data_IF_280351887598
#
_entry.id   IF_280351887598
#
_cell.length_a   1.000
_cell.length_b   1.000
_cell.length_c   1.000
_cell.angle_alpha   90.00
_cell.angle_beta   90.00
_cell.angle_gamma   90.00
#
_symmetry.space_group_name_H-M   'P 1'
#
loop_
_entity.id
_entity.type
_entity.pdbx_description
1 polymer ?
#
# COMPACT_ATOMS: atom_id res chain seq x y z
N UNK A 1 1.30 -9.60 -3.84
CA UNK A 1 0.06 -8.56 -3.68
C UNK A 1 -0.85 -8.85 -5.14
N UNK A 2 -0.18 -8.76 -6.13
CA UNK A 2 -0.97 -9.18 -7.32
C UNK A 2 -2.00 -11.00 -7.00
N UNK A 3 -0.54 -11.79 -6.41
CA UNK A 3 -0.57 -13.19 -6.16
C UNK A 3 -2.30 -13.40 -5.04
N UNK A 4 -2.78 -12.58 -4.27
CA UNK A 4 -3.96 -12.00 -3.44
C UNK A 4 -4.65 -12.10 -4.58
N UNK A 5 -4.77 -11.16 -5.21
CA UNK A 5 -5.95 -10.94 -5.76
C UNK A 5 -6.53 -11.65 -6.66
N UNK A 6 -5.49 -12.22 -7.39
CA UNK A 6 -5.21 -13.79 -8.48
C UNK A 6 -5.89 -14.59 -7.59
N UNK A 7 -5.49 -15.13 -6.67
CA UNK A 7 -6.15 -16.18 -5.06
C UNK A 7 -7.67 -15.85 -4.87
N UNK A 8 -8.30 -14.77 -5.19
CA UNK A 8 -9.92 -14.37 -4.91
C UNK A 8 -9.99 -14.80 -6.39
N UNK A 9 -9.57 -14.63 -7.44
CA UNK A 9 -10.21 -15.15 -8.86
C UNK A 9 -10.28 -16.11 -9.18
N UNK A 10 -9.54 -17.05 -8.44
CA UNK A 10 -9.09 -18.47 -8.87
C UNK A 10 -9.62 -19.39 -7.65
N UNK A 11 -10.51 -18.37 -6.92
CA UNK A 11 -11.52 -18.81 -5.56
C UNK A 11 -10.34 -19.95 -4.56
N UNK A 12 -9.31 -19.58 -4.79
CA UNK A 12 -8.30 -20.28 -4.07
C UNK A 12 -8.51 -19.88 -2.19
N UNK A 13 -8.74 -18.32 -2.30
CA UNK A 13 -8.96 -17.96 -1.17
C UNK A 13 -10.42 -16.97 -1.15
N UNK A 14 -11.33 -16.48 0.08
CA UNK A 14 -12.21 -15.72 0.66
C UNK A 14 -11.91 -14.72 0.65
N UNK A 15 -11.64 -14.30 1.51
CA UNK A 15 -10.88 -12.88 1.81
C UNK A 15 -9.53 -12.83 1.97
N UNK A 16 -9.07 -11.28 2.30
CA UNK A 16 -7.40 -11.06 2.14
C UNK A 16 -7.09 -9.56 2.34
N UNK A 17 -6.16 -9.17 3.00
CA UNK A 17 -5.76 -7.81 3.14
C UNK A 17 -5.10 -7.69 1.45
N UNK A 18 -5.31 -6.54 0.94
CA UNK A 18 -4.63 -5.66 0.26
C UNK A 18 -4.83 -4.13 -0.12
N UNK A 19 -3.83 -3.30 -0.80
CA UNK A 19 -3.97 -2.15 -0.51
C UNK A 19 -5.29 -1.72 -1.53
N UNK A 20 -5.72 -0.55 -1.80
CA UNK A 20 -6.45 0.32 -2.51
C UNK A 20 -6.70 0.18 -4.03
N UNK A 21 -5.01 0.36 -4.87
CA UNK A 21 -5.36 0.27 -6.20
C UNK A 21 -5.40 -1.15 -6.34
N UNK A 22 -4.82 -2.20 -5.99
CA UNK A 22 -5.45 -3.64 -6.03
C UNK A 22 -6.86 -4.35 -6.13
N UNK A 23 -6.89 -3.49 -5.25
CA UNK A 23 -8.72 -4.27 -4.85
C UNK A 23 -9.54 -3.35 -6.38
N UNK A 24 -9.55 -2.34 -6.30
CA UNK A 24 -10.31 -1.01 -7.27
C UNK A 24 -9.71 -1.72 -8.71
N UNK A 25 -8.46 -2.06 -9.26
CA UNK A 25 -8.56 -2.66 -10.04
C UNK A 25 -9.05 -3.94 -10.66
N UNK A 26 -8.96 -4.69 -9.25
CA UNK A 26 -9.99 -6.44 -9.42
C UNK A 26 -11.73 -5.98 -9.73
N UNK A 27 -12.06 -4.88 -8.93
CA UNK A 27 -13.35 -4.42 -9.05
C UNK A 27 -13.95 -4.06 -10.04
N UNK A 28 -12.83 -3.71 -10.95
CA UNK A 28 -12.72 -2.76 -12.39
C UNK A 28 -13.29 -3.56 -13.48
N UNK A 29 -12.03 -4.75 -13.52
CA UNK A 29 -11.76 -6.23 -14.18
C UNK A 29 -12.83 -6.89 -14.10
N UNK A 30 -13.34 -7.27 -13.23
CA UNK A 30 -14.65 -8.12 -13.26
C UNK A 30 -15.66 -7.40 -13.28
N UNK A 31 -15.94 -6.10 -13.71
CA UNK A 31 -17.49 -5.48 -13.89
C UNK A 31 -18.11 -5.53 -12.56
N UNK A 32 -16.91 -5.58 -11.16
CA UNK A 32 -17.80 -5.63 -9.47
C UNK A 32 -18.60 -6.80 -9.32
N UNK A 33 -18.05 -7.91 -10.40
CA UNK A 33 -18.86 -9.34 -10.04
C UNK A 33 -17.78 -10.05 -8.63
N UNK A 34 -16.48 -9.76 -8.29
CA UNK A 34 -15.56 -10.80 -7.89
C UNK A 34 -15.45 -10.12 -6.36
N UNK A 35 -14.79 -8.80 -6.31
CA UNK A 35 -14.84 -8.22 -5.05
C UNK A 35 -15.79 -7.10 -4.38
N UNK A 36 -15.38 -7.22 -3.12
CA UNK A 36 -15.68 -5.90 -2.24
C UNK A 36 -15.05 -6.33 -0.93
N UNK A 37 -14.61 -4.60 -0.72
CA UNK A 37 -13.70 -4.30 0.54
C UNK A 37 -15.03 -4.16 1.41
N UNK A 38 -14.51 -4.88 2.81
CA UNK A 38 -15.51 -5.10 3.75
C UNK A 38 -14.65 -4.51 4.91
N UNK A 39 -13.71 -3.73 5.18
CA UNK A 39 -13.24 -2.67 6.16
C UNK A 39 -11.92 -1.99 5.60
N UNK A 40 -11.96 -1.24 6.65
CA UNK A 40 -10.31 -0.70 6.31
C UNK A 40 -9.33 -1.42 7.38
N UNK A 41 -7.99 -1.32 7.33
CA UNK A 41 -7.34 -1.83 8.19
C UNK A 41 -5.79 -1.27 8.37
N UNK A 42 -5.59 -0.48 7.63
CA UNK A 42 -4.54 0.49 7.94
C UNK A 42 -4.25 1.55 7.17
N UNK A 43 -4.00 3.19 7.39
CA UNK A 43 -3.78 3.97 6.61
C UNK A 43 -2.51 4.27 6.98
N UNK A 44 -1.95 5.33 6.35
CA UNK A 44 -0.48 6.05 6.34
C UNK A 44 0.92 4.86 6.06
N UNK A 45 2.11 5.13 6.53
CA UNK A 45 3.32 4.25 6.35
C UNK A 45 3.51 3.72 4.95
N UNK A 46 3.35 4.63 4.16
CA UNK A 46 3.46 4.89 2.64
C UNK A 46 4.29 5.97 2.71
N UNK A 47 5.29 5.95 2.15
CA UNK A 47 6.46 7.04 2.34
C UNK A 47 7.38 7.36 0.94
N UNK A 48 7.78 8.34 0.34
CA UNK A 48 8.68 8.33 -0.65
C UNK A 48 9.73 9.12 0.24
N UNK A 49 11.24 7.81 0.37
CA UNK A 49 12.30 8.10 0.88
C UNK A 49 13.39 8.32 0.01
N UNK A 50 14.31 9.25 -0.11
CA UNK A 50 15.24 9.93 -0.74
C UNK A 50 16.33 9.37 0.08
N UNK A 51 17.98 9.64 -0.16
CA UNK A 51 19.13 9.72 0.54
C UNK A 51 19.35 10.71 1.28
N UNK A 52 19.89 10.54 2.63
CA UNK A 52 19.94 11.76 3.45
C UNK A 52 21.14 12.88 2.90
N UNK A 53 20.36 14.19 2.89
CA UNK A 53 21.35 15.39 1.92
C UNK A 53 21.32 15.53 0.99
N UNK A 54 20.14 14.62 -0.07
CA UNK A 54 19.82 14.61 -1.37
C UNK A 54 19.42 16.13 -1.78
N UNK A 55 19.83 16.45 -3.26
CA UNK A 55 19.11 17.53 -3.43
C UNK A 55 17.66 17.55 -4.10
N UNK A 56 17.33 16.10 -3.82
CA UNK A 56 16.13 16.48 -4.30
C UNK A 56 14.80 16.61 -2.70
N UNK A 57 13.76 17.68 -3.82
CA UNK A 57 13.29 18.41 -2.45
C UNK A 57 11.55 18.35 -3.25
N UNK A 58 11.57 18.74 -4.31
CA UNK A 58 10.25 18.03 -5.49
C UNK A 58 9.89 17.40 -6.36
N UNK A 59 8.87 16.99 -6.61
CA UNK A 59 8.73 16.02 -8.05
C UNK A 59 9.63 16.51 -9.67
N UNK A 60 10.09 17.90 -9.06
CA UNK A 60 10.89 18.24 -10.90
C UNK A 60 11.83 18.19 -10.56
N UNK A 61 12.93 17.85 -9.33
CA UNK A 61 14.05 17.74 -9.60
C UNK A 61 14.15 15.82 -9.85
N UNK A 62 13.28 15.27 -9.94
CA UNK A 62 13.20 13.31 -10.00
C UNK A 62 13.40 13.31 -11.55
N UNK A 63 13.84 14.92 -13.09
CA UNK A 63 14.38 14.37 -14.07
C UNK A 63 15.49 13.41 -14.58
N UNK A 64 15.20 12.54 -14.70
CA UNK A 64 16.72 11.61 -15.34
C UNK A 64 16.73 10.73 -13.97
N UNK A 65 16.01 10.91 -12.63
CA UNK A 65 16.36 9.53 -11.33
C UNK A 65 15.75 8.48 -11.72
N UNK A 66 15.90 7.69 -10.79
CA UNK A 66 15.37 6.19 -10.59
C UNK A 66 14.77 5.99 -9.51
N UNK A 67 13.12 5.71 -9.89
CA UNK A 67 12.54 5.56 -8.24
C UNK A 67 12.23 4.41 -8.39
N UNK A 68 12.40 3.36 -7.74
CA UNK A 68 12.18 1.79 -6.68
C UNK A 68 10.42 2.11 -6.55
N UNK A 69 9.65 0.92 -6.67
CA UNK A 69 8.80 0.74 -6.03
C UNK A 69 7.69 -0.79 -5.70
N UNK A 70 7.47 -1.24 -4.91
CA UNK A 70 7.39 -2.85 -4.81
C UNK A 70 6.51 -3.42 -5.97
N UNK A 71 5.97 -3.16 -6.55
CA UNK A 71 5.18 -4.06 -7.88
C UNK A 71 4.49 -2.63 -8.49
N UNK A 72 4.80 -2.94 -9.98
CA UNK A 72 3.91 -2.56 -10.86
C UNK A 72 2.52 -2.15 -10.93
N UNK A 73 1.69 -1.04 -10.50
CA UNK A 73 0.28 -0.90 -10.34
C UNK A 73 -0.20 -1.57 -9.84
N UNK A 74 0.48 -1.86 -8.29
CA UNK A 74 0.63 -1.80 -7.11
C UNK A 74 0.33 0.17 -6.25
N UNK A 75 0.03 0.21 -5.15
CA UNK A 75 -0.34 1.37 -4.45
C UNK A 75 0.91 2.46 -4.73
N UNK A 76 1.74 1.39 -4.39
CA UNK A 76 3.01 2.65 -4.24
C UNK A 76 3.10 3.09 -5.72
N UNK A 77 3.47 2.11 -6.50
CA UNK A 77 4.03 2.50 -8.03
C UNK A 77 2.93 3.63 -8.46
N UNK A 78 1.52 3.19 -8.64
CA UNK A 78 0.38 4.43 -8.78
C UNK A 78 1.13 5.65 -7.86
N UNK A 79 0.69 5.85 -6.98
CA UNK A 79 0.92 7.14 -6.14
C UNK A 79 2.44 7.90 -6.25
N UNK A 80 3.89 6.99 -6.07
CA UNK A 80 4.93 7.50 -7.10
C UNK A 80 4.58 8.01 -8.43
N UNK A 81 4.29 7.06 -9.69
CA UNK A 81 4.02 7.84 -11.04
C UNK A 81 2.95 8.76 -11.09
N UNK A 82 1.86 9.16 -10.12
CA UNK A 82 1.13 10.32 -9.98
C UNK A 82 1.46 11.75 -9.21
N UNK A 83 2.11 11.46 -8.30
CA UNK A 83 3.36 12.52 -7.78
C UNK A 83 4.30 12.97 -8.86
N UNK A 84 4.92 12.28 -9.44
CA UNK A 84 6.00 12.47 -10.31
C UNK A 84 5.28 13.26 -11.52
N UNK A 85 4.14 12.95 -12.10
CA UNK A 85 3.33 13.36 -12.96
C UNK A 85 2.43 14.64 -12.71
N UNK A 86 2.27 14.92 -11.00
CA UNK A 86 1.61 16.25 -10.76
C UNK A 86 2.51 17.02 -11.18
N UNK A 87 3.82 16.96 -10.45
CA UNK A 87 5.14 17.69 -10.70
C UNK A 87 5.26 18.25 -11.94
N UNK A 88 4.74 17.88 -12.96
CA UNK A 88 5.25 18.17 -14.75
C UNK A 88 5.75 17.26 -15.42
N UNK A 89 5.83 16.10 -14.38
CA UNK A 89 7.53 14.73 -15.78
C UNK A 89 6.46 13.98 -16.16
N UNK A 90 6.90 13.35 -17.60
CA UNK A 90 6.03 12.64 -18.59
C UNK A 90 6.49 11.24 -17.88
N UNK A 91 5.64 10.24 -16.83
CA UNK A 91 5.98 9.33 -16.96
C UNK A 91 5.03 8.55 -17.51
N UNK A 92 6.46 7.13 -18.04
CA UNK A 92 5.89 6.08 -18.73
C UNK A 92 6.31 4.92 -18.57
N UNK A 93 5.64 3.56 -18.81
CA UNK A 93 6.43 2.15 -18.19
C UNK A 93 7.51 2.43 -18.74
N UNK A 94 7.90 2.60 -20.52
CA UNK A 94 9.33 2.79 -20.51
C UNK A 94 9.84 4.17 -21.21
N UNK A 95 11.27 4.62 -20.53
CA UNK A 95 11.32 6.05 -21.14
C UNK A 95 10.67 6.90 -20.07
N UNK A 96 10.39 8.27 -20.78
CA UNK A 96 10.04 9.71 -19.79
C UNK A 96 11.03 10.37 -19.37
N UNK A 97 10.33 10.87 -18.26
CA UNK A 97 11.48 12.31 -17.83
C UNK A 97 12.05 11.41 -16.35
N UNK A 98 11.32 10.65 -15.44
CA UNK A 98 12.25 9.88 -14.36
C UNK A 98 12.10 8.22 -14.90
N UNK A 99 12.58 7.42 -14.26
CA UNK A 99 11.83 6.12 -14.17
C UNK A 99 11.43 5.72 -13.22
N UNK A 100 10.86 5.13 -12.85
CA UNK A 100 9.83 4.24 -11.72
C UNK A 100 10.13 2.93 -12.20
N UNK A 101 10.51 1.57 -11.46
CA UNK A 101 11.64 0.38 -11.44
C UNK A 101 10.78 -0.13 -10.54
N UNK A 102 9.93 -1.51 -10.93
CA UNK A 102 8.87 -2.37 -9.83
C UNK A 102 10.32 -3.29 -9.15
N UNK A 103 10.28 -3.59 -8.04
CA UNK A 103 11.91 -4.31 -7.26
C UNK A 103 11.36 -4.24 -5.97
N UNK A 104 11.29 -5.81 -5.94
CA UNK A 104 10.83 -5.86 -3.99
C UNK A 104 11.71 -5.59 -3.47
N UNK A 105 11.05 -5.97 -2.32
CA UNK A 105 11.28 -4.96 -0.84
C UNK A 105 12.49 -4.53 -0.38
N UNK A 106 12.91 -6.23 -0.30
CA UNK A 106 14.66 -6.63 0.34
C UNK A 106 15.30 -6.11 -1.03
N UNK A 107 15.03 -6.48 -2.07
CA UNK A 107 16.13 -5.88 -3.03
C UNK A 107 16.29 -3.94 -2.81
N UNK A 108 14.34 -3.39 -2.84
CA UNK A 108 14.80 -2.27 -2.51
C UNK A 108 16.15 -1.84 -1.87
N UNK A 109 16.41 -2.11 -0.29
CA UNK A 109 17.02 -1.67 0.59
C UNK A 109 18.35 -1.62 -0.05
N UNK A 110 18.68 -3.04 -0.76
CA UNK A 110 19.92 -3.82 -1.45
C UNK A 110 20.52 -2.10 -2.41
N UNK A 111 19.86 -2.44 -3.27
CA UNK A 111 19.74 -1.33 -4.39
C UNK A 111 20.23 0.55 -3.65
N UNK A 112 19.20 0.81 -2.89
CA UNK A 112 19.49 1.83 -1.85
C UNK A 112 20.56 2.39 -1.39
N UNK A 113 20.86 1.05 -0.66
CA UNK A 113 22.52 1.07 -0.15
C UNK A 113 23.56 1.41 -1.18
N UNK A 114 23.56 0.68 -1.67
CA UNK A 114 24.37 0.70 -3.14
C UNK A 114 24.32 2.29 -4.01
N UNK A 115 23.51 2.96 -3.63
CA UNK A 115 22.92 4.01 -4.83
C UNK A 115 23.24 3.99 -5.68
N UNK A 116 22.40 2.93 -6.02
CA UNK A 116 22.31 2.14 -7.79
C UNK A 116 20.26 2.84 -7.75
N UNK A 117 19.87 3.09 -6.97
CA UNK A 117 17.99 4.08 -6.70
C UNK A 117 17.97 5.17 -6.23
N UNK A 118 17.80 6.50 -6.85
CA UNK A 118 18.09 7.92 -6.41
C UNK A 118 16.87 7.80 -5.22
N UNK A 119 15.94 7.16 -5.21
CA UNK A 119 14.54 7.19 -4.09
C UNK A 119 13.67 5.82 -4.09
N UNK A 120 13.04 5.72 -3.00
CA UNK A 120 12.08 4.45 -2.77
C UNK A 120 10.85 4.87 -2.73
N UNK A 121 9.66 4.57 -3.21
CA UNK A 121 8.33 4.75 -2.82
C UNK A 121 7.96 3.16 -2.30
N UNK A 122 7.65 3.25 -0.77
CA UNK A 122 8.01 2.09 0.04
C UNK A 122 6.62 2.08 0.93
N UNK A 123 6.11 0.94 1.92
CA UNK A 123 5.69 0.76 2.73
C UNK A 123 6.32 0.43 4.19
N UNK A 124 6.00 0.59 5.46
CA UNK A 124 6.43 -0.05 6.62
C UNK A 124 6.45 -1.63 6.55
N UNK A 125 7.67 -1.89 7.16
CA UNK A 125 8.67 -1.59 7.88
C UNK A 125 9.89 -1.35 7.05
N UNK A 126 9.43 -0.99 5.60
CA UNK A 126 10.52 -0.93 5.03
C UNK A 126 11.39 0.56 4.80
N UNK A 127 10.34 1.48 4.99
CA UNK A 127 10.69 3.06 5.14
C UNK A 127 11.40 3.43 6.22
N UNK A 128 11.00 2.95 7.43
CA UNK A 128 11.82 2.68 9.12
C UNK A 128 13.35 1.98 8.65
N UNK A 129 13.16 1.41 7.51
CA UNK A 129 14.64 0.28 7.40
C UNK A 129 15.73 0.99 6.74
N UNK A 130 14.55 1.78 5.60
CA UNK A 130 15.74 2.76 4.71
C UNK A 130 16.57 3.87 5.64
N UNK A 131 15.72 4.53 6.24
CA UNK A 131 16.11 5.33 7.67
C UNK A 131 17.00 5.04 8.23
N UNK A 132 16.80 3.85 8.73
CA UNK A 132 17.66 3.07 9.76
C UNK A 132 19.03 2.75 9.52
N UNK A 133 19.03 1.79 8.08
CA UNK A 133 19.86 0.42 7.62
C UNK A 133 20.91 1.43 6.64
N UNK A 134 20.05 2.27 6.17
CA UNK A 134 20.59 2.85 4.39
C UNK A 134 20.51 4.01 4.52
N UNK A 135 20.67 5.33 5.31
CA UNK A 135 20.70 6.55 6.15
C UNK A 135 19.56 7.60 4.35
N UNK A 136 18.63 6.54 4.63
CA UNK A 136 17.19 7.35 4.09
C UNK A 136 16.48 8.44 4.86
N UNK A 137 16.22 9.49 4.20
CA UNK A 137 15.41 10.42 4.65
C UNK A 137 14.13 10.52 3.91
N UNK A 138 12.76 10.61 4.67
CA UNK A 138 11.00 10.93 3.94
C UNK A 138 11.46 11.97 3.25
N UNK A 139 10.57 12.36 2.06
CA UNK A 139 10.51 13.65 1.58
C UNK A 139 8.57 13.48 1.14
N UNK A 140 8.26 12.54 1.09
CA UNK A 140 6.56 12.84 1.20
C UNK A 140 6.22 11.51 1.70
N UNK A 141 5.49 11.76 2.48
CA UNK A 141 4.54 10.75 3.49
C UNK A 141 3.20 11.68 3.72
N UNK A 142 2.14 10.73 3.37
CA UNK A 142 1.10 10.74 3.63
C UNK A 142 0.37 9.29 4.78
N UNK A 143 0.07 10.32 5.90
CA UNK A 143 -0.66 9.63 6.64
C UNK A 143 -2.04 9.49 7.14
N UNK A 144 -3.05 9.62 5.94
CA UNK A 144 -4.23 9.53 6.09
C UNK A 144 -4.32 8.89 4.79
N UNK A 145 -3.65 8.65 3.83
CA UNK A 145 -3.82 7.39 2.91
C UNK A 145 -3.86 6.24 3.41
N UNK A 146 -5.20 5.64 2.67
CA UNK A 146 -5.14 3.85 2.73
C UNK A 146 -4.06 3.58 2.28
N UNK A 147 -3.43 2.42 3.07
CA UNK A 147 -2.63 1.65 2.54
C UNK A 147 -3.16 -0.18 2.64
N UNK A 148 -3.66 -0.41 3.27
CA UNK A 148 -4.75 -1.56 3.42
C UNK A 148 -5.96 -1.80 3.70
N UNK A 149 -7.12 -2.67 2.80
CA UNK A 149 -8.23 -2.82 3.09
C UNK A 149 -8.50 -4.22 2.91
N UNK A 150 -9.54 -4.72 4.19
CA UNK A 150 -9.73 -5.89 4.21
C UNK A 150 -11.27 -6.44 2.74
N UNK A 151 -10.56 -7.17 1.79
CA UNK A 151 -11.73 -7.59 0.80
C UNK A 151 -12.19 -8.89 1.29
N UNK A 152 -13.43 -8.96 0.36
CA UNK A 152 -13.71 -10.57 0.68
C UNK A 152 -14.56 -10.93 -0.57
N UNK A 153 -14.51 -11.96 -1.31
CA UNK A 153 -14.89 -12.62 -2.46
C UNK A 153 -16.72 -12.19 -2.60
N UNK A 154 -16.61 -11.57 -3.38
CA UNK A 154 -18.23 -11.21 -3.53
C UNK A 154 -19.42 -12.49 -3.43
N UNK A 155 -19.07 -13.40 -4.00
CA UNK A 155 -19.94 -14.47 -3.79
C UNK A 155 -19.88 -14.99 -2.64
N UNK A 156 -18.83 -15.03 -1.69
CA UNK A 156 -19.09 -15.43 -0.48
C UNK A 156 -20.32 -14.33 0.54
N UNK A 157 -19.94 -13.16 0.45
CA UNK A 157 -21.17 -12.19 0.81
C UNK A 157 -22.38 -12.52 0.45
N UNK A 158 -22.57 -13.07 -0.89
CA UNK A 158 -24.06 -13.35 -1.18
C UNK A 158 -24.13 -14.83 -0.21
N UNK A 159 -23.84 -15.72 -0.08
CA UNK A 159 -24.11 -17.26 0.24
C UNK A 159 -23.54 -17.34 1.84
N UNK A 160 -22.49 -16.31 2.03
CA UNK A 160 -22.33 -16.81 3.53
C UNK A 160 -22.50 -15.67 4.59
N UNK A 161 -23.03 -14.45 4.70
CA UNK A 161 -23.37 -13.46 5.23
C UNK A 161 -22.72 -13.13 6.48
N UNK A 162 -23.48 -14.30 7.06
CA UNK A 162 -23.81 -14.85 8.42
C UNK A 162 -21.79 -14.83 9.13
N UNK A 163 -21.16 -15.31 8.71
CA UNK A 163 -19.80 -15.59 8.63
C UNK A 163 -18.93 -14.43 8.17
N UNK A 164 -18.93 -13.67 6.73
CA UNK A 164 -18.45 -12.49 7.20
C UNK A 164 -18.35 -11.66 7.68
N UNK A 165 -19.68 -11.29 8.28
CA UNK A 165 -20.76 -10.49 9.24
C UNK A 165 -19.69 -10.66 10.65
N UNK A 166 -19.40 -11.78 11.12
CA UNK A 166 -18.60 -12.40 12.50
C UNK A 166 -17.06 -11.80 12.27
N UNK A 167 -16.73 -12.59 11.19
CA UNK A 167 -15.30 -11.65 10.63
C UNK A 167 -14.89 -10.67 10.53
N UNK A 168 -15.66 -9.70 9.95
CA UNK A 168 -15.92 -8.50 10.51
C UNK A 168 -15.92 -7.78 11.53
N UNK A 169 -16.80 -8.21 12.51
CA UNK A 169 -16.59 -8.10 13.62
C UNK A 169 -15.61 -8.21 14.64
N UNK A 170 -15.39 -9.55 14.27
CA UNK A 170 -14.03 -9.62 14.87
C UNK A 170 -12.68 -8.83 14.91
N UNK A 171 -12.59 -8.19 12.97
CA UNK A 171 -11.53 -7.67 12.22
C UNK A 171 -11.48 -6.72 13.52
N UNK A 172 -13.01 -5.85 13.36
CA UNK A 172 -13.18 -4.59 14.24
C UNK A 172 -13.17 -4.25 15.77
N UNK A 173 -13.15 -5.74 16.33
CA UNK A 173 -12.83 -5.94 17.98
C UNK A 173 -11.02 -5.87 18.17
N UNK A 174 -10.41 -6.77 17.06
CA UNK A 174 -9.33 -6.53 17.25
C UNK A 174 -8.07 -4.90 16.85
N UNK A 175 -9.22 -4.43 15.70
CA UNK A 175 -8.60 -3.28 15.50
C UNK A 175 -8.38 -2.42 16.84
N UNK A 176 -9.99 -1.97 17.41
CA UNK A 176 -10.32 -1.70 18.89
C UNK A 176 -9.06 -1.90 19.72
N UNK A 177 -8.74 -3.54 19.94
CA UNK A 177 -7.77 -3.46 21.14
C UNK A 177 -6.12 -3.31 20.60
N UNK A 178 -5.59 -3.40 19.47
CA UNK A 178 -4.62 -2.58 18.85
C UNK A 178 -4.55 -1.27 19.02
N UNK A 179 -5.72 -0.43 19.11
CA UNK A 179 -5.48 0.82 19.16
C UNK A 179 -4.83 1.53 20.79
N UNK A 180 -5.87 0.55 21.63
CA UNK A 180 -6.17 0.64 23.31
C UNK A 180 -4.79 -0.43 23.47
N UNK A 181 -4.11 -0.86 23.13
CA UNK A 181 -2.99 -1.69 23.69
C UNK A 181 -1.41 -1.74 22.48
N UNK A 182 -1.47 -0.64 21.94
CA UNK A 182 -0.01 -0.53 21.32
C UNK A 182 1.03 -0.96 21.49
N UNK A 183 1.42 -0.96 23.06
CA UNK A 183 3.16 -1.81 23.39
C UNK A 183 2.74 -3.21 23.30
N UNK A 184 2.07 -3.98 23.55
CA UNK A 184 1.20 -5.20 23.26
C UNK A 184 1.34 -5.28 21.20
N UNK A 185 0.31 -4.82 20.90
CA UNK A 185 0.30 -5.39 19.50
C UNK A 185 1.85 -4.90 18.81
N UNK A 186 2.80 -4.31 19.34
CA UNK A 186 3.68 -3.45 19.11
C UNK A 186 4.93 -5.22 18.72
N UNK A 187 5.16 -5.59 20.13
CA UNK A 187 5.64 -6.39 20.45
C UNK A 187 5.12 -7.96 20.24
N UNK A 188 3.79 -8.35 19.24
CA UNK A 188 3.42 -9.37 18.44
C UNK A 188 3.80 -9.22 17.25
N UNK A 189 3.68 -8.16 16.51
CA UNK A 189 3.65 -7.72 15.49
C UNK A 189 5.53 -7.39 14.90
N UNK A 190 6.34 -7.65 16.23
CA UNK A 190 7.64 -7.49 15.95
C UNK A 190 8.63 -8.79 16.27
N UNK A 191 7.86 -9.60 16.52
CA UNK A 191 7.62 -11.09 17.08
C UNK A 191 7.82 -11.99 15.23
N UNK A 192 6.40 -11.43 15.31
CA UNK A 192 5.47 -12.26 14.01
C UNK A 192 6.62 -11.78 12.46
N UNK A 193 6.62 -10.43 12.76
CA UNK A 193 7.66 -10.27 11.36
C UNK A 193 8.82 -10.55 11.31
N UNK A 194 9.27 -10.93 12.93
CA UNK A 194 11.07 -11.20 12.81
C UNK A 194 10.61 -13.00 12.29
N UNK A 195 9.78 -13.92 12.74
CA UNK A 195 9.81 -14.84 12.14
C UNK A 195 9.45 -15.21 11.06
N UNK A 196 8.53 -14.80 10.45
CA UNK A 196 8.15 -14.76 8.46
C UNK A 196 9.02 -14.08 7.91
N UNK A 197 9.75 -13.25 8.23
CA UNK A 197 11.07 -12.64 7.39
C UNK A 197 12.21 -13.32 7.66
N UNK A 198 12.61 -14.11 8.38
CA UNK A 198 13.46 -14.96 8.76
C UNK A 198 14.74 -13.59 9.38
N UNK A 199 14.70 -12.39 10.07
CA UNK A 199 15.32 -11.53 10.33
C UNK A 199 14.69 -10.72 11.72
N UNK A 200 15.63 -10.42 12.40
CA UNK A 200 15.58 -9.53 13.59
C UNK A 200 15.15 -8.36 13.26
N UNK A 201 13.56 -7.94 13.83
CA UNK A 201 13.31 -6.84 14.31
C UNK A 201 14.02 -6.19 15.51
N UNK A 202 14.30 -4.90 15.33
CA UNK A 202 14.86 -4.14 16.72
C UNK A 202 13.23 -3.51 17.31
N UNK A 203 13.20 -3.34 18.90
CA UNK A 203 11.93 -2.30 19.29
C UNK A 203 12.11 -1.17 18.66
N UNK A 204 12.75 -0.46 18.22
CA UNK A 204 13.42 0.68 18.02
C UNK A 204 12.48 1.14 16.37
N UNK A 205 13.04 -0.08 15.30
CA UNK A 205 12.42 -0.37 14.37
C UNK A 205 11.00 -0.40 13.99
N UNK A 206 10.02 -1.33 15.00
CA UNK A 206 8.67 -1.08 15.25
C UNK A 206 8.25 -0.12 15.62
N UNK A 207 8.51 0.11 16.56
CA UNK A 207 8.38 1.75 16.93
C UNK A 207 8.51 3.03 16.26
N UNK A 208 9.65 2.92 15.23
CA UNK A 208 9.44 4.07 14.44
C UNK A 208 8.18 4.10 13.05
N UNK A 209 8.05 2.52 12.89
CA UNK A 209 7.25 2.25 11.77
C UNK A 209 5.68 2.04 12.02
N UNK A 210 5.33 2.21 13.28
CA UNK A 210 4.11 2.48 14.07
C UNK A 210 3.75 3.70 13.96
N UNK A 211 4.41 4.17 14.32
CA UNK A 211 4.76 5.76 14.38
C UNK A 211 4.62 6.49 12.93
N UNK A 212 3.89 5.63 11.78
CA UNK A 212 3.81 6.33 10.79
C UNK A 212 2.73 5.83 10.74
N UNK A 213 1.76 4.60 10.88
CA UNK A 213 0.78 3.60 10.59
C UNK A 213 -0.35 4.19 11.26
N UNK A 214 -1.86 4.40 10.62
CA UNK A 214 -2.86 4.85 11.54
C UNK A 214 -3.92 3.32 11.02
N UNK A 215 -3.86 2.40 12.66
CA UNK A 215 -4.98 1.41 12.31
C UNK A 215 -6.19 1.77 12.47
N UNK A 216 -7.09 1.34 11.63
CA UNK A 216 -8.44 1.78 11.62
C UNK A 216 -9.74 0.48 10.73
N UNK A 217 -10.09 0.35 11.13
CA UNK A 217 -11.22 -0.50 10.50
C UNK A 217 -12.65 0.68 9.24
N UNK A 218 -12.41 1.79 9.17
CA UNK A 218 -13.00 2.58 8.02
C UNK A 218 -12.61 2.93 7.25
N UNK A 219 -13.28 2.67 6.19
CA UNK A 219 -12.89 2.83 4.70
C UNK A 219 -14.05 3.86 4.08
N UNK A 220 -14.02 4.91 3.52
CA UNK A 220 -14.96 5.45 2.80
C UNK A 220 -14.47 5.44 0.97
N UNK A 221 -15.93 5.66 0.63
CA UNK A 221 -16.04 5.59 -0.66
C UNK A 221 -15.22 7.06 -1.38
N UNK A 222 -15.03 7.85 -0.48
CA UNK A 222 -13.89 9.46 -1.22
C UNK A 222 -12.93 9.35 -0.81
N UNK A 223 -12.58 8.62 -0.37
CA UNK A 223 -11.24 8.49 -0.10
C UNK A 223 -10.87 7.16 -0.98
N UNK A 224 -11.74 6.42 -1.43
CA UNK A 224 -11.51 5.13 -2.45
C UNK A 224 -10.70 6.35 -4.02
N UNK A 225 -11.97 7.32 -4.33
CA UNK A 225 -12.12 7.98 -5.15
C UNK A 225 -10.72 8.95 -6.16
N UNK A 226 -10.08 9.08 -5.04
CA UNK A 226 -8.88 9.69 -4.96
C UNK A 226 -7.52 8.51 -5.63
N UNK A 227 -7.70 7.52 -5.12
CA UNK A 227 -6.94 6.15 -6.06
C UNK A 227 -7.36 6.17 -7.47
N UNK A 228 -8.58 6.24 -7.59
CA UNK A 228 -9.31 6.11 -8.90
C UNK A 228 -8.62 7.03 -9.47
N UNK A 229 -8.83 8.87 -9.41
CA UNK A 229 -8.05 10.06 -9.97
C UNK A 229 -6.73 9.91 -10.26
N UNK A 230 -5.89 9.27 -9.19
CA UNK A 230 -4.49 8.78 -9.51
C UNK A 230 -3.97 7.51 -10.71
N UNK A 231 -4.60 6.26 -10.25
CA UNK A 231 -4.73 5.67 -11.60
C UNK A 231 -5.07 5.93 -12.39
N UNK A 232 -6.18 6.70 -13.24
CA UNK A 232 -6.55 7.53 -13.92
C UNK A 232 -5.47 8.31 -14.72
N UNK A 233 -5.51 9.08 -13.52
CA UNK A 233 -3.82 10.04 -14.29
C UNK A 233 -2.64 9.28 -14.63
N UNK A 234 -2.36 8.19 -14.44
CA UNK A 234 -0.69 7.34 -14.95
C UNK A 234 -1.56 6.64 -15.93
N UNK A 235 -2.60 6.55 -16.37
CA UNK A 235 -3.20 5.30 -17.63
C UNK A 235 -3.24 4.18 -16.99
N UNK A 236 -3.34 3.73 -15.82
CA UNK A 236 -3.83 2.50 -14.83
C UNK A 236 -5.18 1.98 -15.17
N UNK A 237 -6.14 3.06 -15.42
CA UNK A 237 -7.77 2.90 -15.57
C UNK A 237 -7.95 3.93 -16.74
N UNK A 238 -8.66 3.26 -17.27
CA UNK A 238 -9.71 3.80 -18.53
C UNK A 238 -11.05 4.51 -18.15
N UNK A 239 -11.18 4.94 -18.85
CA UNK A 239 -13.06 5.88 -18.26
C UNK A 239 -13.10 6.17 -16.92
N UNK A 240 -14.20 6.31 -16.33
CA UNK A 240 -14.61 6.76 -15.22
C UNK A 240 -15.41 5.79 -14.39
N UNK A 241 -15.09 4.50 -13.93
CA UNK A 241 -15.45 3.39 -13.58
C UNK A 241 -16.22 3.85 -12.25
N UNK A 242 -17.57 3.42 -12.15
CA UNK A 242 -18.72 3.56 -11.08
C UNK A 242 -17.88 2.17 -9.70
N UNK A 243 -17.76 2.48 -9.17
CA UNK A 243 -17.08 2.18 -7.61
C UNK A 243 -17.89 2.49 -6.94
N UNK A 244 -19.42 3.00 -6.68
CA UNK A 244 -20.50 2.74 -5.81
C UNK A 244 -20.82 1.59 -4.97
N UNK A 245 -20.66 0.16 -5.64
CA UNK A 245 -20.67 -1.02 -5.34
C UNK A 245 -19.78 -1.76 -4.50
N UNK A 246 -18.37 -1.07 -4.43
CA UNK A 246 -16.95 -1.42 -4.35
C UNK A 246 -16.70 -1.80 -2.78
N UNK A 247 -17.78 -0.48 -1.24
CA UNK A 247 -17.11 -0.59 -0.29
C UNK A 247 -19.10 -1.76 -0.11
N UNK A 248 -18.74 -2.81 1.09
CA UNK A 248 -20.07 -3.47 1.41
C UNK A 248 -19.89 -3.71 3.06
N UNK A 249 -21.01 -2.87 3.63
CA UNK A 249 -21.28 -3.46 5.00
C UNK A 249 -21.68 -4.87 4.67
N UNK A 250 -21.55 -5.69 5.41
CA UNK A 250 -21.95 -7.40 5.60
C UNK A 250 -22.94 -7.45 7.09
#
# INVERSE_FOLDING_TARGET
MQVRVEAIFAKSIDLTYVGPNPAINAYVRSQGQEIRIVAGSVNGGSALVVHKGSPLKNAGDFRGKKIATPQFGNTQDVAARSWLSAGGLRIAQTGGDAQVVPTANPDQLLLFKQKQIDAVWTVEPWVSRLELEADGEVLVDDREAITTVLVARAAMLASQQGLVRKLVAAHRELTEWIVKNPAEAQRMAREELSEEMRTKFSPELVAKAWDRIVVTGEVTLDSLKKFVASAQSVGFLRGAPDISSLVASP
#
